data_IF_214079495983
#
_entry.id   IF_214079495983
#
_cell.length_a   1.000
_cell.length_b   1.000
_cell.length_c   1.000
_cell.angle_alpha   90.00
_cell.angle_beta   90.00
_cell.angle_gamma   90.00
#
_symmetry.space_group_name_H-M   'P 1'
#
loop_
_entity.id
_entity.type
_entity.pdbx_description
1 polymer ?
#
# COMPACT_ATOMS: atom_id res chain seq x y z
N UNK A 1 16.40 -55.69 -23.38
CA UNK A 1 14.53 -55.59 -23.44
C UNK A 1 14.79 -54.28 -23.05
N UNK A 2 13.86 -53.48 -22.86
CA UNK A 2 12.74 -52.44 -22.61
C UNK A 2 13.38 -51.55 -21.06
N UNK A 3 14.08 -50.83 -21.05
CA UNK A 3 13.07 -49.26 -21.14
C UNK A 3 12.24 -48.69 -20.60
N UNK A 4 12.00 -48.07 -19.15
CA UNK A 4 11.05 -47.24 -18.64
C UNK A 4 11.55 -46.52 -17.56
N UNK A 5 11.90 -45.00 -17.61
CA UNK A 5 11.26 -43.52 -17.33
C UNK A 5 10.45 -43.41 -16.16
N UNK A 6 10.88 -42.40 -15.25
CA UNK A 6 11.27 -41.28 -15.43
C UNK A 6 11.16 -40.25 -14.38
N UNK A 7 11.62 -39.18 -13.86
CA UNK A 7 11.21 -37.52 -14.46
C UNK A 7 12.00 -36.76 -13.11
N UNK A 8 13.20 -36.25 -13.80
CA UNK A 8 12.84 -34.24 -14.18
C UNK A 8 11.64 -33.99 -13.27
N UNK A 9 12.37 -32.88 -12.46
CA UNK A 9 11.73 -31.40 -11.43
C UNK A 9 12.57 -30.54 -10.69
N UNK A 10 13.37 -29.73 -11.78
CA UNK A 10 13.14 -28.52 -11.93
C UNK A 10 13.75 -27.49 -10.66
N UNK A 11 14.63 -27.43 -10.63
CA UNK A 11 14.85 -26.05 -9.59
C UNK A 11 14.61 -24.96 -10.59
N UNK A 12 13.52 -24.79 -10.40
CA UNK A 12 13.16 -23.04 -11.55
C UNK A 12 12.49 -22.55 -9.71
N UNK A 13 13.62 -21.51 -9.06
CA UNK A 13 13.70 -20.53 -7.88
C UNK A 13 14.06 -19.02 -8.35
N UNK A 14 13.16 -17.94 -8.18
CA UNK A 14 13.44 -17.29 -9.16
C UNK A 14 14.72 -16.01 -9.08
N UNK A 15 15.11 -15.49 -10.40
CA UNK A 15 15.92 -14.53 -10.19
C UNK A 15 15.12 -12.92 -9.31
N UNK A 16 15.47 -13.12 -8.56
CA UNK A 16 14.43 -11.91 -7.68
C UNK A 16 15.73 -10.57 -8.29
N UNK A 17 15.78 -10.55 -9.56
CA UNK A 17 15.97 -9.13 -9.40
C UNK A 17 15.73 -7.79 -8.80
N UNK A 18 16.77 -7.45 -7.67
CA UNK A 18 16.71 -6.80 -7.00
C UNK A 18 17.24 -5.23 -7.48
N UNK A 19 15.91 -4.96 -8.52
CA UNK A 19 15.78 -3.41 -8.91
C UNK A 19 16.03 -2.37 -7.36
N UNK A 20 17.30 -2.25 -7.15
CA UNK A 20 17.43 -1.38 -5.96
C UNK A 20 17.54 -0.11 -7.00
N UNK A 21 16.91 0.57 -7.26
CA UNK A 21 16.86 1.66 -8.10
C UNK A 21 17.55 2.88 -6.93
N UNK A 22 18.34 3.72 -7.56
CA UNK A 22 18.89 4.81 -6.77
C UNK A 22 17.71 5.19 -5.47
N UNK A 23 17.42 4.90 -4.77
CA UNK A 23 16.65 6.07 -3.65
C UNK A 23 17.74 7.20 -3.21
N UNK A 24 17.41 8.16 -3.15
CA UNK A 24 18.06 9.45 -3.35
C UNK A 24 16.92 9.72 -2.14
N UNK A 25 17.63 9.61 -1.10
CA UNK A 25 17.30 10.25 0.40
C UNK A 25 16.10 9.73 1.27
N UNK A 26 16.31 8.94 2.07
CA UNK A 26 15.22 8.55 3.41
C UNK A 26 14.97 7.09 3.16
N UNK A 27 14.87 6.72 4.25
CA UNK A 27 14.89 4.59 4.65
C UNK A 27 13.50 4.45 3.62
N UNK A 28 13.45 3.44 2.93
CA UNK A 28 12.05 3.04 2.08
C UNK A 28 11.32 1.93 3.29
N UNK A 29 10.24 2.15 3.46
CA UNK A 29 9.56 1.63 4.10
C UNK A 29 8.10 0.99 3.50
N UNK A 30 7.86 0.48 2.24
CA UNK A 30 7.12 -0.25 1.40
C UNK A 30 6.68 -1.02 1.95
N UNK A 31 7.91 -2.00 2.16
CA UNK A 31 7.84 -3.66 2.50
C UNK A 31 7.53 -3.39 4.06
N UNK A 32 7.39 -3.02 4.91
CA UNK A 32 7.13 -2.98 6.33
C UNK A 32 5.84 -2.61 6.26
N UNK A 33 5.17 -1.66 5.29
CA UNK A 33 3.60 -1.11 5.54
C UNK A 33 2.94 -1.65 4.54
N UNK A 34 3.77 -2.78 3.58
CA UNK A 34 2.67 -3.83 3.07
C UNK A 34 2.55 -4.50 4.17
N UNK A 35 3.33 -5.31 4.44
CA UNK A 35 3.14 -6.53 5.29
C UNK A 35 2.68 -6.07 6.67
N UNK A 36 2.38 -4.97 7.11
CA UNK A 36 1.21 -4.22 8.35
C UNK A 36 0.13 -3.89 7.70
N UNK A 37 0.12 -3.93 6.16
CA UNK A 37 -1.80 -4.02 5.88
C UNK A 37 -2.01 -5.29 5.58
N UNK A 38 -1.33 -5.93 5.10
CA UNK A 38 -1.52 -7.64 4.85
C UNK A 38 -2.22 -8.61 6.02
N UNK A 39 -1.24 -7.65 7.41
CA UNK A 39 -1.96 -8.55 8.59
C UNK A 39 -3.07 -7.90 8.99
N UNK A 40 -3.87 -7.04 8.74
CA UNK A 40 -5.00 -6.51 9.03
C UNK A 40 -6.52 -7.74 8.41
N UNK A 41 -7.51 -7.95 9.44
CA UNK A 41 -8.42 -8.70 8.98
C UNK A 41 -9.03 -8.43 8.15
N UNK A 42 -9.36 -9.16 6.85
CA UNK A 42 -9.88 -8.92 6.15
C UNK A 42 -9.44 -8.49 4.22
N UNK A 43 -7.91 -8.58 4.71
CA UNK A 43 -6.54 -7.83 3.75
C UNK A 43 -6.58 -9.42 3.32
N UNK A 44 -6.52 -9.61 1.85
CA UNK A 44 -5.87 -10.65 1.24
C UNK A 44 -4.42 -10.98 0.92
N UNK A 45 -4.02 -9.39 0.26
CA UNK A 45 -2.85 -8.63 0.16
C UNK A 45 -2.18 -7.83 0.51
N UNK A 46 -1.43 -6.83 -0.23
CA UNK A 46 -1.07 -6.01 -0.41
C UNK A 46 0.44 -5.60 -0.60
N UNK A 47 0.50 -5.08 -2.03
CA UNK A 47 1.77 -4.50 -2.46
C UNK A 47 1.98 -2.83 -2.78
N UNK A 48 2.79 -2.60 -2.19
CA UNK A 48 2.84 -1.30 -2.07
C UNK A 48 4.32 -0.63 -2.81
N UNK A 49 4.68 0.47 -3.43
CA UNK A 49 5.78 0.61 -4.11
C UNK A 49 6.09 2.55 -3.56
N UNK A 50 7.11 2.71 -2.92
CA UNK A 50 7.59 4.01 -3.39
C UNK A 50 8.29 4.49 -3.90
N UNK A 51 7.73 5.80 -4.70
CA UNK A 51 8.38 6.69 -5.87
C UNK A 51 8.61 7.82 -5.89
N UNK A 52 9.03 8.53 -6.61
CA UNK A 52 8.94 10.32 -6.92
C UNK A 52 7.98 10.29 -8.31
N UNK A 53 7.08 10.98 -7.09
CA UNK A 53 5.65 11.47 -8.18
C UNK A 53 6.20 12.41 -9.36
N UNK A 54 5.36 13.05 -10.16
CA UNK A 54 5.55 14.00 -11.25
C UNK A 54 5.87 15.46 -10.63
N UNK A 55 5.46 15.46 -9.20
CA UNK A 55 5.83 16.58 -8.88
C UNK A 55 6.85 17.21 -7.69
N UNK A 56 8.21 15.61 -8.13
CA UNK A 56 8.93 15.52 -7.22
C UNK A 56 9.22 15.08 -6.20
N UNK A 57 7.94 14.74 -5.48
CA UNK A 57 7.69 14.55 -4.00
C UNK A 57 7.47 12.99 -4.07
N UNK A 58 7.98 12.29 -2.77
CA UNK A 58 7.98 11.01 -2.51
C UNK A 58 6.52 10.78 -2.42
N UNK A 59 6.24 9.71 -2.55
CA UNK A 59 4.97 8.76 -2.46
C UNK A 59 5.10 7.28 -2.45
N UNK A 60 4.09 7.25 -1.59
CA UNK A 60 3.79 5.58 -1.72
C UNK A 60 2.78 5.28 -2.44
N UNK A 61 2.40 4.19 -2.74
CA UNK A 61 1.21 3.65 -4.25
C UNK A 61 0.99 2.15 -4.09
N UNK A 62 0.07 1.84 -4.48
CA UNK A 62 -0.07 0.61 -4.42
C UNK A 62 -1.65 -0.22 -4.48
N UNK A 63 -1.53 -1.31 -4.20
CA UNK A 63 -2.91 -1.81 -3.99
C UNK A 63 -2.64 -2.84 -3.03
N UNK A 64 -4.29 -2.85 -2.16
CA UNK A 64 -4.70 -3.27 -0.88
C UNK A 64 -5.81 -4.45 -1.75
N UNK A 65 -5.85 -5.92 -1.36
CA UNK A 65 -6.90 -6.49 -1.97
C UNK A 65 -7.89 -6.81 -1.28
N UNK A 66 -8.69 -6.72 -1.21
CA UNK A 66 -10.09 -6.98 0.26
C UNK A 66 -10.94 -8.19 0.04
N UNK A 67 -10.95 -9.46 0.47
CA UNK A 67 -11.54 -10.73 0.32
C UNK A 67 -13.12 -10.03 0.58
N UNK A 68 -13.78 -8.84 0.69
CA UNK A 68 -14.71 -8.70 0.81
C UNK A 68 -15.55 -7.97 -1.18
N UNK A 69 -16.54 -8.21 -1.47
CA UNK A 69 -17.42 -7.65 -2.09
C UNK A 69 -18.13 -6.65 -2.10
N UNK A 70 -18.34 -6.50 -0.50
CA UNK A 70 -19.23 -5.52 -0.05
C UNK A 70 -18.46 -4.12 0.23
N UNK A 71 -18.96 -2.73 -0.43
CA UNK A 71 -18.46 -1.46 -0.23
C UNK A 71 -18.57 -1.09 0.92
N UNK A 72 -19.37 -1.09 1.77
CA UNK A 72 -19.36 -0.55 3.38
C UNK A 72 -18.62 -1.30 3.84
N UNK A 73 -18.38 -2.87 4.03
CA UNK A 73 -17.15 -3.78 4.36
C UNK A 73 -16.08 -3.34 4.47
N UNK A 74 -15.78 -2.88 2.69
CA UNK A 74 -14.40 -3.09 2.08
C UNK A 74 -14.41 -1.65 2.57
N UNK A 75 -14.96 -0.49 2.75
CA UNK A 75 -14.34 1.04 3.40
C UNK A 75 -13.73 0.75 5.00
N UNK A 76 -14.06 0.21 5.64
CA UNK A 76 -13.64 -0.54 6.73
C UNK A 76 -12.49 -1.28 6.87
N UNK A 77 -12.67 -2.08 6.42
CA UNK A 77 -11.23 -2.71 6.12
C UNK A 77 -10.01 -2.07 5.63
N UNK A 78 -10.26 -1.26 4.50
CA UNK A 78 -9.38 -0.35 3.94
C UNK A 78 -8.97 0.89 4.81
N UNK A 79 -9.77 1.17 5.30
CA UNK A 79 -9.50 2.14 6.68
C UNK A 79 -8.67 1.56 7.69
N UNK A 80 -8.85 0.16 8.42
CA UNK A 80 -7.60 -0.15 8.98
C UNK A 80 -6.64 -0.36 8.61
N UNK A 81 -6.90 -0.93 7.24
CA UNK A 81 -5.11 -1.30 6.88
C UNK A 81 -4.80 0.04 6.50
N UNK A 82 -5.21 1.51 6.03
CA UNK A 82 -4.72 2.40 6.41
C UNK A 82 -3.81 3.18 7.15
N UNK A 83 -4.55 2.55 8.38
CA UNK A 83 -4.36 3.17 9.88
C UNK A 83 -2.99 2.15 9.82
N UNK A 84 -2.70 0.80 9.60
CA UNK A 84 -1.84 -0.01 9.93
C UNK A 84 -0.56 1.10 8.79
N UNK A 85 -0.76 0.94 7.38
CA UNK A 85 0.33 1.95 6.67
C UNK A 85 1.05 3.32 7.41
N UNK A 86 -0.24 3.96 8.25
CA UNK A 86 0.19 5.00 8.72
C UNK A 86 0.83 4.95 9.71
N UNK A 87 0.68 4.29 10.47
CA UNK A 87 1.29 3.87 11.86
C UNK A 87 2.78 3.54 11.49
N UNK A 88 3.24 3.02 10.57
CA UNK A 88 4.53 2.32 10.31
C UNK A 88 5.03 3.70 9.82
N UNK A 89 4.14 4.56 8.70
CA UNK A 89 4.82 5.80 8.31
C UNK A 89 5.67 6.73 9.34
N UNK A 90 4.74 7.01 10.54
CA UNK A 90 4.67 7.48 11.44
C UNK A 90 6.02 7.07 12.40
N UNK A 91 6.44 5.75 12.91
CA UNK A 91 6.95 5.07 13.41
C UNK A 91 8.48 5.08 13.04
N UNK A 92 8.48 4.93 11.45
CA UNK A 92 9.80 4.80 10.54
C UNK A 92 10.37 5.77 10.00
N UNK A 93 9.86 7.04 9.89
CA UNK A 93 10.27 8.31 9.22
C UNK A 93 10.09 9.16 10.51
N UNK A 94 10.68 10.56 10.24
CA UNK A 94 10.98 11.66 10.92
C UNK A 94 9.84 12.71 10.75
N UNK A 95 9.49 12.89 11.72
CA UNK A 95 8.26 14.39 11.46
C UNK A 95 7.76 14.60 9.78
N UNK A 96 8.21 16.00 9.78
CA UNK A 96 8.42 15.94 8.14
C UNK A 96 8.28 15.44 6.72
N UNK A 97 9.25 13.91 6.77
CA UNK A 97 9.13 12.73 6.37
C UNK A 97 8.04 12.42 6.33
N UNK A 98 7.49 11.77 7.44
CA UNK A 98 6.49 10.79 7.83
C UNK A 98 5.48 11.67 7.26
N UNK A 99 5.27 12.91 7.54
CA UNK A 99 3.56 13.74 7.67
C UNK A 99 3.75 14.48 6.10
N UNK A 100 4.86 14.76 5.69
CA UNK A 100 4.73 15.08 3.49
C UNK A 100 4.98 14.03 2.83
N UNK A 101 4.83 12.58 3.23
CA UNK A 101 4.72 11.47 2.54
C UNK A 101 3.75 11.45 1.50
N UNK A 102 3.17 11.41 0.18
CA UNK A 102 2.38 11.34 -0.43
C UNK A 102 1.81 9.70 -0.48
N UNK A 103 0.24 9.35 -0.12
CA UNK A 103 -0.31 8.14 -0.17
C UNK A 103 -1.91 8.25 -0.80
N UNK A 104 -2.29 9.06 -1.45
CA UNK A 104 -3.27 8.95 -1.79
C UNK A 104 -3.17 8.07 -3.19
N UNK A 105 -1.64 7.28 -3.74
CA UNK A 105 -2.35 6.17 -4.55
C UNK A 105 -2.41 4.96 -4.64
N UNK A 106 -2.47 4.75 -3.04
CA UNK A 106 -2.87 3.15 -2.85
C UNK A 106 -4.44 3.79 -2.90
N UNK A 107 -4.97 2.64 -3.32
CA UNK A 107 -5.98 1.80 -3.75
C UNK A 107 -6.72 0.50 -3.04
N UNK A 108 -7.60 0.15 -2.52
CA UNK A 108 -8.51 -1.26 -2.05
C UNK A 108 -8.91 -1.31 -2.96
N UNK A 109 -8.97 -2.74 -3.59
CA UNK A 109 -9.24 -3.72 -4.41
C UNK A 109 -10.54 -4.18 -3.78
N UNK A 110 -11.94 -4.55 -3.73
CA UNK A 110 -12.68 -5.58 -3.95
C UNK A 110 -12.14 -6.61 -4.50
N UNK A 111 -13.09 -8.14 -3.92
CA UNK A 111 -13.08 -9.13 -4.77
C UNK A 111 -13.95 -9.14 -6.14
N UNK A 112 -14.50 -8.41 -6.20
CA UNK A 112 -15.62 -7.85 -7.44
C UNK A 112 -14.43 -7.35 -8.87
N UNK A 113 -13.68 -6.64 -8.13
CA UNK A 113 -12.82 -5.87 -9.13
C UNK A 113 -12.91 -4.39 -8.87
N UNK A 114 -13.68 -3.75 -8.02
CA UNK A 114 -14.49 -2.63 -7.56
C UNK A 114 -13.15 -1.77 -7.08
N UNK A 115 -12.80 -0.51 -7.35
CA UNK A 115 -11.82 0.07 -6.50
C UNK A 115 -12.47 0.92 -5.37
N UNK A 116 -11.55 0.62 -4.61
CA UNK A 116 -11.89 2.57 -3.15
C UNK A 116 -10.37 3.18 -2.78
N UNK A 117 -10.60 4.39 -3.66
CA UNK A 117 -9.62 5.18 -2.85
C UNK A 117 -9.62 6.04 -1.75
N UNK A 118 -8.17 6.52 -1.42
CA UNK A 118 -8.43 6.94 -0.20
C UNK A 118 -9.01 8.37 0.51
N UNK A 119 -9.88 9.02 -0.68
CA UNK A 119 -10.61 10.02 -0.69
C UNK A 119 -12.29 9.41 0.01
N UNK A 120 -12.30 7.83 -0.04
CA UNK A 120 -13.59 7.77 0.11
C UNK A 120 -13.10 7.27 2.08
N UNK A 121 -12.13 7.11 2.94
CA UNK A 121 -12.05 7.22 3.89
C UNK A 121 -12.49 8.42 4.63
N UNK A 122 -12.52 9.46 3.57
CA UNK A 122 -13.07 11.06 4.79
C UNK A 122 -14.01 11.67 4.42
N UNK A 123 -15.38 11.46 4.67
CA UNK A 123 -16.13 12.01 3.56
C UNK A 123 -16.13 13.68 3.80
N UNK A 124 -15.63 14.25 4.86
CA UNK A 124 -15.20 15.57 5.04
C UNK A 124 -14.29 15.93 4.04
N UNK A 125 -13.54 15.67 3.38
CA UNK A 125 -12.44 15.67 2.81
C UNK A 125 -13.07 16.87 1.28
N UNK A 126 -12.65 17.87 0.77
CA UNK A 126 -13.42 18.58 -0.18
C UNK A 126 -13.01 17.79 -1.90
N UNK A 127 -14.43 17.53 -1.84
CA UNK A 127 -14.71 16.75 -3.01
C UNK A 127 -14.87 17.97 -4.51
N UNK A 128 -14.13 19.16 -4.22
CA UNK A 128 -14.33 20.08 -5.30
C UNK A 128 -12.62 20.12 -5.84
N UNK A 129 -12.57 18.97 -6.87
CA UNK A 129 -11.35 18.78 -7.54
C UNK A 129 -10.48 17.88 -6.80
N UNK A 130 -10.85 16.63 -5.87
CA UNK A 130 -9.91 15.90 -5.18
C UNK A 130 -8.81 15.23 -5.83
N UNK A 131 -7.39 15.48 -5.67
CA UNK A 131 -6.14 15.24 -6.31
C UNK A 131 -5.76 14.63 -4.95
N UNK A 132 -6.03 13.21 -5.61
CA UNK A 132 -5.65 12.03 -4.51
C UNK A 132 -4.57 11.77 -4.34
N UNK A 133 -3.43 12.18 -6.01
CA UNK A 133 -1.87 12.52 -5.77
C UNK A 133 -1.25 13.48 -4.92
N UNK A 134 -2.20 14.42 -4.07
CA UNK A 134 -1.76 15.47 -3.30
C UNK A 134 -2.19 15.13 -1.91
N UNK A 135 -3.01 13.57 -1.27
CA UNK A 135 -3.18 13.32 -0.25
C UNK A 135 -1.99 12.79 0.95
N UNK A 136 -1.23 13.39 1.34
CA UNK A 136 -0.03 12.90 2.48
C UNK A 136 -0.50 12.32 3.45
N UNK A 137 0.09 11.18 4.31
CA UNK A 137 0.18 10.32 5.11
C UNK A 137 -0.21 11.51 6.41
N UNK A 138 0.53 12.67 6.96
CA UNK A 138 -0.07 13.52 8.18
C UNK A 138 -1.65 14.11 7.78
N UNK A 139 -2.20 13.78 7.10
CA UNK A 139 -3.50 14.27 6.70
C UNK A 139 -4.57 12.92 7.59
N UNK A 140 -4.41 11.73 7.79
CA UNK A 140 -4.58 10.59 8.60
C UNK A 140 -4.50 10.57 10.18
N UNK A 141 -3.28 11.39 10.24
CA UNK A 141 -2.31 11.91 11.58
C UNK A 141 -3.60 11.64 13.08
N UNK A 142 -4.30 12.63 12.58
CA UNK A 142 -5.60 13.08 13.54
C UNK A 142 -6.13 12.16 13.60
N UNK A 143 -7.24 11.56 12.39
CA UNK A 143 -7.86 10.47 12.36
C UNK A 143 -7.61 9.69 13.16
N UNK A 144 -6.13 9.09 13.32
CA UNK A 144 -5.76 7.50 13.66
C UNK A 144 -5.38 7.89 15.06
N UNK A 145 -5.23 9.27 15.56
CA UNK A 145 -3.94 9.51 16.71
C UNK A 145 -2.91 9.76 17.08
N UNK A 146 -2.56 9.38 15.40
CA UNK A 146 -0.80 9.75 15.48
C UNK A 146 -0.57 10.97 16.15
N UNK A 147 0.67 11.14 16.82
CA UNK A 147 1.25 12.19 17.30
C UNK A 147 2.93 12.31 18.33
#
# INVERSE_FOLDING_TARGET
MVSRRGALGSLTGAVTLVLSGCLVGGKDVSDEAAEAAAAVEGVESAELERFVNNSFSTALRGTVELGTTEREVGVHVFDDAMRAIISVIADELDGDAASGLKVGGIVARLGDGQQLDVLELDPDMPTENPRADRVSAGAFFEKYGIG
#
